data_IF_485259737532
#
_entry.id   IF_485259737532
#
_cell.length_a   1.000
_cell.length_b   1.000
_cell.length_c   1.000
_cell.angle_alpha   90.00
_cell.angle_beta   90.00
_cell.angle_gamma   90.00
#
_symmetry.space_group_name_H-M   'P 1'
#
loop_
_entity.id
_entity.type
_entity.pdbx_description
1 polymer ?
#
# COMPACT_ATOMS: atom_id res chain seq x y z
N UNK A 1 -33.76 13.19 13.29
CA UNK A 1 -33.37 14.85 13.03
C UNK A 1 -31.39 14.98 13.01
N UNK A 2 -30.85 14.60 13.84
CA UNK A 2 -29.73 14.76 13.51
C UNK A 2 -28.71 13.72 12.62
N UNK A 3 -29.95 12.56 11.69
CA UNK A 3 -29.77 11.73 10.75
C UNK A 3 -29.89 12.63 9.64
N UNK A 4 -30.88 13.77 9.38
CA UNK A 4 -31.39 14.61 8.40
C UNK A 4 -30.26 15.66 8.20
N UNK A 5 -29.70 16.31 9.19
CA UNK A 5 -28.67 17.35 9.34
C UNK A 5 -27.48 16.78 8.72
N UNK A 6 -27.23 15.40 9.32
CA UNK A 6 -25.53 14.61 9.11
C UNK A 6 -25.60 14.32 7.29
N UNK A 7 -26.95 13.72 7.13
CA UNK A 7 -26.93 13.69 5.09
C UNK A 7 -27.37 15.13 4.72
N UNK A 8 -27.79 16.18 5.20
CA UNK A 8 -27.22 17.55 4.43
C UNK A 8 -25.65 17.96 4.72
N UNK A 9 -25.05 17.91 5.75
CA UNK A 9 -23.75 18.34 5.52
C UNK A 9 -22.98 17.40 4.82
N UNK A 10 -22.92 16.50 4.78
CA UNK A 10 -21.90 15.25 3.70
C UNK A 10 -22.85 15.43 2.26
N UNK A 11 -24.01 15.92 2.20
CA UNK A 11 -24.50 16.49 0.60
C UNK A 11 -23.82 17.54 0.41
N UNK A 12 -24.41 18.78 0.82
CA UNK A 12 -23.12 19.71 1.03
C UNK A 12 -21.45 19.63 0.78
N UNK A 13 -20.84 18.92 1.63
CA UNK A 13 -19.41 18.59 1.23
C UNK A 13 -19.39 18.16 0.01
N UNK A 14 -19.91 16.57 -0.35
CA UNK A 14 -19.76 15.77 -1.29
C UNK A 14 -20.02 17.32 -2.61
N UNK A 15 -21.09 17.88 -2.38
CA UNK A 15 -21.58 18.63 -3.51
C UNK A 15 -20.47 19.62 -3.98
N UNK A 16 -19.71 20.14 -2.96
CA UNK A 16 -18.53 20.79 -2.88
C UNK A 16 -17.23 20.51 -3.59
N UNK A 17 -17.06 19.25 -3.23
CA UNK A 17 -16.02 18.69 -3.81
C UNK A 17 -16.45 17.66 -4.96
N UNK A 18 -17.74 17.70 -5.52
CA UNK A 18 -18.17 17.46 -7.10
C UNK A 18 -18.15 18.86 -7.78
N UNK A 19 -18.11 19.87 -7.40
CA UNK A 19 -18.23 21.13 -7.82
C UNK A 19 -17.26 21.74 -8.69
N UNK A 20 -16.15 21.11 -8.35
CA UNK A 20 -14.83 21.71 -8.45
C UNK A 20 -14.63 20.49 -9.95
N UNK A 21 -15.39 19.92 -10.65
CA UNK A 21 -15.34 18.96 -11.93
C UNK A 21 -15.99 19.29 -12.70
N UNK A 22 -16.89 20.33 -13.30
CA UNK A 22 -17.88 20.66 -14.19
C UNK A 22 -19.35 20.51 -13.78
N UNK A 23 -20.30 21.58 -13.85
CA UNK A 23 -21.44 22.05 -13.45
C UNK A 23 -21.83 22.05 -12.11
N UNK A 24 -21.98 23.30 -11.36
CA UNK A 24 -23.21 23.82 -10.39
C UNK A 24 -23.85 24.82 -10.32
N UNK A 25 -24.73 24.65 -10.58
CA UNK A 25 -25.75 25.77 -9.88
C UNK A 25 -26.11 26.14 -8.57
N UNK A 26 -25.40 27.41 -8.31
CA UNK A 26 -24.77 28.19 -6.75
C UNK A 26 -26.32 27.47 -6.00
N UNK A 27 -25.89 26.81 -4.84
CA UNK A 27 -26.60 26.92 -3.86
C UNK A 27 -25.80 27.64 -3.05
N UNK A 28 -26.96 28.78 -2.18
CA UNK A 28 -26.03 29.72 -1.55
C UNK A 28 -26.60 29.86 -0.21
N UNK A 29 -25.26 28.63 0.94
CA UNK A 29 -24.92 28.99 1.67
C UNK A 29 -24.15 30.70 1.64
N UNK A 30 -24.52 31.78 2.67
CA UNK A 30 -24.04 32.59 2.96
C UNK A 30 -23.02 32.55 3.48
N UNK A 31 -21.51 33.19 3.12
CA UNK A 31 -19.79 32.96 3.83
C UNK A 31 -20.31 33.30 5.34
N UNK A 32 -21.27 34.19 5.74
CA UNK A 32 -21.29 34.67 6.66
C UNK A 32 -22.21 33.57 7.53
N UNK A 33 -22.77 32.31 6.86
CA UNK A 33 -23.44 31.17 7.41
C UNK A 33 -22.17 30.25 8.07
N UNK A 34 -21.49 30.12 7.04
CA UNK A 34 -20.37 29.25 6.93
C UNK A 34 -19.32 29.37 8.16
N UNK A 35 -18.97 31.10 8.63
CA UNK A 35 -18.27 31.47 8.99
C UNK A 35 -18.93 31.92 10.29
N UNK A 36 -20.00 31.15 10.32
CA UNK A 36 -20.45 31.60 11.50
C UNK A 36 -20.02 31.24 13.06
N UNK A 37 -20.12 31.94 14.37
CA UNK A 37 -19.25 31.26 15.79
C UNK A 37 -19.95 30.06 15.52
N UNK A 38 -21.30 30.24 15.45
CA UNK A 38 -21.86 28.83 16.28
C UNK A 38 -21.78 27.44 15.17
N UNK A 39 -21.87 27.71 13.73
CA UNK A 39 -21.33 26.09 12.82
C UNK A 39 -20.01 25.74 13.62
N UNK A 40 -19.06 26.84 13.26
CA UNK A 40 -17.48 26.93 13.98
C UNK A 40 -17.30 26.61 15.62
N UNK A 41 -18.37 26.74 16.28
CA UNK A 41 -18.19 25.80 17.47
C UNK A 41 -19.01 24.49 17.38
N UNK A 42 -19.64 24.35 16.71
CA UNK A 42 -20.28 22.93 16.50
C UNK A 42 -19.70 21.55 15.51
N UNK A 43 -18.77 22.50 15.17
CA UNK A 43 -17.61 21.78 14.30
C UNK A 43 -16.78 21.10 14.97
N UNK A 44 -16.10 22.20 16.13
CA UNK A 44 -15.34 22.12 17.04
C UNK A 44 -15.85 21.16 17.80
N UNK A 45 -16.73 21.50 18.65
CA UNK A 45 -17.12 19.94 19.33
C UNK A 45 -17.48 18.93 18.96
N UNK A 46 -18.14 18.52 17.47
CA UNK A 46 -18.39 17.22 16.47
C UNK A 46 -16.25 16.60 16.73
N UNK A 47 -15.62 17.61 16.36
CA UNK A 47 -14.19 16.90 15.70
C UNK A 47 -13.64 17.15 17.42
N UNK A 48 -13.55 17.19 18.43
CA UNK A 48 -13.38 17.04 19.92
C UNK A 48 -13.94 15.77 20.10
N UNK A 49 -15.18 15.44 19.55
CA UNK A 49 -15.80 13.60 19.67
C UNK A 49 -14.90 12.97 18.59
N UNK A 50 -14.23 12.90 17.54
CA UNK A 50 -13.65 12.64 16.74
C UNK A 50 -12.91 10.88 17.37
N UNK A 51 -13.04 9.87 16.48
CA UNK A 51 -12.10 8.89 17.54
C UNK A 51 -11.03 9.19 17.48
N UNK A 52 -10.06 9.04 18.18
CA UNK A 52 -8.37 9.38 18.06
C UNK A 52 -7.88 8.72 16.74
N UNK A 53 -7.25 9.21 16.31
CA UNK A 53 -6.50 8.21 15.16
C UNK A 53 -5.29 7.72 15.63
N UNK A 54 -5.47 6.45 15.62
CA UNK A 54 -3.98 4.95 16.21
C UNK A 54 -3.12 5.40 14.75
N UNK A 55 -2.23 6.05 14.77
CA UNK A 55 -1.29 5.47 13.85
C UNK A 55 -0.70 4.12 13.52
N UNK A 56 -0.58 3.17 12.70
CA UNK A 56 -0.17 2.51 12.29
C UNK A 56 1.78 2.33 12.75
N UNK A 57 1.75 1.33 13.66
CA UNK A 57 3.22 1.06 14.17
C UNK A 57 4.48 1.20 13.04
N UNK A 58 5.31 0.98 13.22
CA UNK A 58 6.24 1.13 12.15
C UNK A 58 6.77 -0.67 12.63
N UNK A 59 7.50 -1.52 11.80
CA UNK A 59 7.73 -2.89 11.64
C UNK A 59 9.15 -2.87 12.65
N UNK A 60 8.72 -4.55 13.38
CA UNK A 60 9.64 -4.72 14.27
C UNK A 60 11.32 -4.70 13.57
N UNK A 61 12.50 -4.64 14.16
CA UNK A 61 13.65 -5.29 13.67
C UNK A 61 13.52 -6.78 13.67
N UNK A 62 12.74 -7.78 14.25
CA UNK A 62 12.52 -8.94 13.87
C UNK A 62 11.53 -9.71 12.60
N UNK A 63 10.67 -8.49 12.07
CA UNK A 63 10.41 -8.77 10.94
C UNK A 63 10.55 -8.00 9.77
N UNK A 64 11.52 -7.03 9.91
CA UNK A 64 12.32 -6.82 9.02
C UNK A 64 13.53 -7.32 8.93
N UNK A 65 14.40 -7.86 9.68
CA UNK A 65 15.11 -9.09 9.66
C UNK A 65 15.05 -10.66 8.79
N UNK A 66 13.24 -10.86 8.74
CA UNK A 66 12.76 -11.95 8.32
C UNK A 66 12.04 -12.04 6.98
N UNK A 67 12.22 -10.55 6.49
CA UNK A 67 11.28 -9.84 5.61
C UNK A 67 13.26 -10.02 4.72
N UNK A 68 14.39 -9.64 4.87
CA UNK A 68 15.95 -9.92 4.04
C UNK A 68 15.74 -11.32 3.76
N UNK A 69 15.81 -12.30 4.88
CA UNK A 69 15.88 -13.67 5.12
C UNK A 69 14.90 -14.11 3.83
N UNK A 70 13.52 -13.65 3.73
CA UNK A 70 12.40 -14.38 2.59
C UNK A 70 13.23 -14.01 1.56
N UNK A 71 13.59 -12.97 1.24
CA UNK A 71 14.38 -12.21 -0.30
C UNK A 71 15.49 -13.48 -0.72
N UNK A 72 16.41 -13.50 0.07
CA UNK A 72 17.52 -14.20 -0.17
C UNK A 72 17.07 -15.80 0.06
N UNK A 73 16.20 -16.60 0.30
CA UNK A 73 15.80 -17.48 0.38
C UNK A 73 15.84 -18.23 -0.81
N UNK A 74 17.02 -19.20 -1.25
CA UNK A 74 16.62 -20.26 -2.33
C UNK A 74 15.86 -20.42 -2.29
N UNK A 75 15.20 -21.06 -3.50
CA UNK A 75 13.92 -21.90 -3.62
C UNK A 75 12.61 -21.38 -3.18
N UNK A 76 12.77 -20.61 -2.24
CA UNK A 76 11.40 -19.63 -1.84
C UNK A 76 10.85 -19.58 -3.36
N UNK A 77 9.03 -19.12 -2.94
CA UNK A 77 8.29 -18.37 -4.10
C UNK A 77 8.82 -17.01 -4.82
N UNK A 78 9.10 -16.86 -6.12
CA UNK A 78 9.71 -16.07 -6.48
C UNK A 78 8.86 -14.66 -6.51
N UNK A 79 7.57 -14.57 -6.05
CA UNK A 79 6.57 -13.42 -6.47
C UNK A 79 6.73 -13.29 -4.52
N UNK A 80 6.47 -14.10 -3.45
CA UNK A 80 6.83 -13.31 -2.29
C UNK A 80 7.95 -13.00 -2.19
N UNK A 81 9.60 -13.07 -2.63
CA UNK A 81 10.55 -12.97 -2.55
C UNK A 81 10.36 -11.28 -3.52
N UNK A 82 9.90 -11.42 -4.15
CA UNK A 82 9.74 -9.97 -4.81
C UNK A 82 8.96 -8.99 -4.03
N UNK A 83 7.72 -9.65 -3.61
CA UNK A 83 7.08 -8.78 -2.92
C UNK A 83 7.74 -7.98 -1.71
N UNK A 84 8.49 -9.02 -0.84
CA UNK A 84 9.15 -8.78 0.17
C UNK A 84 10.31 -7.75 0.13
N UNK A 85 10.58 -7.78 -1.03
CA UNK A 85 12.07 -6.57 -1.31
C UNK A 85 11.57 -5.75 -1.76
N UNK A 86 10.10 -5.29 -1.80
CA UNK A 86 9.54 -4.02 -2.15
C UNK A 86 9.28 -3.51 -0.99
N UNK A 87 9.29 -4.27 0.32
CA UNK A 87 9.07 -3.85 0.95
C UNK A 87 10.35 -3.23 2.15
N UNK A 88 11.00 -4.01 1.69
CA UNK A 88 12.55 -3.80 2.05
C UNK A 88 13.08 -2.13 1.41
N UNK A 89 12.46 -1.68 0.35
CA UNK A 89 13.11 -1.07 -0.67
C UNK A 89 12.20 0.28 0.20
N UNK A 90 10.82 -0.26 0.53
CA UNK A 90 10.10 1.18 1.23
C UNK A 90 10.32 1.27 3.00
N UNK A 91 10.97 0.43 3.29
CA UNK A 91 11.71 0.70 4.63
C UNK A 91 12.94 1.78 4.68
N UNK A 92 13.60 1.11 3.74
CA UNK A 92 15.07 1.81 4.05
C UNK A 92 15.61 2.93 3.54
N UNK A 93 14.43 3.05 1.96
CA UNK A 93 14.61 4.40 1.43
C UNK A 93 13.22 5.29 2.04
N UNK A 94 13.36 5.12 3.58
CA UNK A 94 11.86 5.59 4.14
C UNK A 94 10.86 6.48 3.51
N UNK A 95 10.36 5.56 2.20
CA UNK A 95 9.28 5.98 1.20
C UNK A 95 8.14 6.08 1.38
N UNK A 96 6.96 6.96 1.45
CA UNK A 96 5.60 6.44 1.30
C UNK A 96 5.35 5.39 0.39
N UNK A 97 4.36 4.36 0.07
CA UNK A 97 4.31 3.60 -0.60
C UNK A 97 3.78 4.18 -1.76
N UNK A 98 2.91 5.61 -2.11
CA UNK A 98 2.96 6.08 -3.60
C UNK A 98 4.52 6.56 -4.39
N UNK A 99 5.25 7.03 -3.01
CA UNK A 99 6.40 7.39 -3.57
C UNK A 99 7.38 6.35 -4.34
N UNK A 100 7.49 5.12 -3.22
CA UNK A 100 7.90 3.76 -3.50
C UNK A 100 7.51 3.43 -4.74
N UNK A 101 6.51 3.33 -5.30
CA UNK A 101 5.81 3.19 -6.18
C UNK A 101 6.40 3.69 -7.39
N UNK A 102 6.44 5.10 -7.68
CA UNK A 102 6.77 5.82 -8.96
C UNK A 102 8.66 6.12 -8.44
N UNK A 103 9.20 5.22 -7.83
CA UNK A 103 10.97 5.39 -8.09
C UNK A 103 11.12 4.89 -9.22
N UNK A 104 11.64 5.80 -10.15
CA UNK A 104 12.59 5.31 -11.10
C UNK A 104 14.02 5.64 -11.04
N UNK A 105 14.83 4.45 -11.84
CA UNK A 105 16.35 4.12 -12.06
C UNK A 105 16.80 3.89 -10.46
N UNK A 106 16.42 3.00 -10.46
CA UNK A 106 17.26 1.87 -8.61
C UNK A 106 18.24 1.91 -9.61
N UNK A 107 19.43 2.35 -9.28
CA UNK A 107 20.66 1.82 -8.45
C UNK A 107 21.49 1.40 -7.68
N UNK A 108 22.64 0.89 -7.42
CA UNK A 108 23.11 0.66 -6.59
C UNK A 108 24.74 1.30 -6.87
N UNK A 109 25.18 2.05 -5.56
CA UNK A 109 26.36 2.82 -5.79
C UNK A 109 27.35 1.81 -4.86
N UNK A 110 28.83 1.01 -5.10
CA UNK A 110 29.30 0.11 -4.66
C UNK A 110 30.81 0.97 -4.07
N UNK A 111 31.04 0.84 -3.28
CA UNK A 111 32.63 0.75 -3.52
C UNK A 111 33.69 0.15 -3.98
N UNK A 112 35.24 0.14 -4.27
CA UNK A 112 35.66 -0.36 -5.17
C UNK A 112 37.23 -0.54 -4.58
N UNK A 113 37.42 -1.42 -3.31
CA UNK A 113 37.13 -2.55 -3.57
C UNK A 113 35.86 -2.59 -2.73
N UNK A 114 34.93 -3.60 -2.84
CA UNK A 114 33.67 -3.99 -1.74
C UNK A 114 34.35 -4.96 -0.71
N UNK A 115 34.91 -4.82 -0.09
CA UNK A 115 35.68 -6.24 1.03
C UNK A 115 34.41 -6.60 1.72
N UNK A 116 33.32 -6.24 1.93
CA UNK A 116 32.25 -6.30 2.74
C UNK A 116 31.16 -7.14 1.92
N UNK A 117 31.09 -6.65 0.40
CA UNK A 117 30.49 -7.27 -0.69
C UNK A 117 28.65 -6.56 -0.13
N UNK A 118 28.62 -5.88 1.10
CA UNK A 118 27.40 -5.04 1.80
C UNK A 118 27.48 -3.60 1.99
N UNK A 119 28.65 -3.54 1.78
CA UNK A 119 28.84 -1.82 1.59
C UNK A 119 28.48 -0.93 0.35
N UNK A 120 28.03 0.45 0.60
CA UNK A 120 27.40 1.38 -0.03
C UNK A 120 26.08 1.52 -0.35
N UNK A 121 25.18 2.38 -1.05
CA UNK A 121 24.17 3.03 -1.27
C UNK A 121 23.26 2.47 -2.36
N UNK A 122 21.81 2.60 -1.93
CA UNK A 122 21.18 2.46 -2.79
C UNK A 122 19.86 3.81 -3.61
N UNK A 123 20.22 4.45 -4.55
CA UNK A 123 20.02 5.46 -5.43
C UNK A 123 18.61 5.17 -5.72
N UNK A 124 17.57 5.86 -5.95
CA UNK A 124 16.29 6.13 -6.72
C UNK A 124 15.65 7.68 -6.78
N UNK A 125 15.32 7.89 -8.12
CA UNK A 125 14.79 9.10 -8.54
C UNK A 125 12.84 8.78 -8.42
N UNK A 126 12.33 9.41 -7.74
CA UNK A 126 10.74 9.39 -7.22
C UNK A 126 10.22 10.55 -8.53
N UNK A 127 9.87 10.12 -9.33
CA UNK A 127 8.40 10.77 -10.38
C UNK A 127 7.21 10.95 -9.70
N UNK A 128 7.07 12.11 -8.99
CA UNK A 128 6.24 12.84 -8.38
C UNK A 128 5.12 13.51 -9.21
N UNK A 129 3.79 12.98 -9.11
CA UNK A 129 2.34 13.20 -10.03
C UNK A 129 1.41 13.40 -9.15
N UNK A 130 1.84 13.57 -7.83
CA UNK A 130 0.34 13.53 -7.11
C UNK A 130 0.07 15.00 -5.94
N UNK A 131 0.94 15.52 -5.68
CA UNK A 131 1.18 16.39 -4.23
C UNK A 131 2.26 17.28 -4.53
N UNK A 132 2.97 17.56 -5.63
CA UNK A 132 3.42 18.61 -5.81
C UNK A 132 2.66 20.11 -6.13
N UNK A 133 2.63 20.73 -5.38
CA UNK A 133 1.51 22.36 -4.90
C UNK A 133 2.64 23.22 -5.53
N UNK A 134 3.63 23.05 -6.38
CA UNK A 134 4.12 24.18 -7.16
C UNK A 134 4.81 22.96 -8.85
N UNK A 135 4.57 23.95 -9.89
CA UNK A 135 4.26 23.41 -11.29
C UNK A 135 6.40 23.07 -11.19
N UNK A 136 7.18 23.64 -10.74
CA UNK A 136 8.94 23.77 -10.34
C UNK A 136 9.21 22.17 -9.86
N UNK A 137 8.44 21.56 -8.94
CA UNK A 137 8.14 20.36 -8.45
C UNK A 137 7.81 18.98 -8.89
N UNK A 138 7.06 19.83 -9.78
CA UNK A 138 6.62 18.71 -11.13
C UNK A 138 7.25 18.58 -11.99
N UNK A 139 8.38 19.17 -12.11
CA UNK A 139 9.54 19.17 -13.44
C UNK A 139 11.28 18.61 -12.52
N UNK A 140 10.58 18.44 -11.00
CA UNK A 140 11.82 18.16 -10.72
C UNK A 140 11.64 16.19 -9.93
N UNK A 141 12.73 15.68 -10.28
CA UNK A 141 13.01 14.20 -9.47
C UNK A 141 13.33 14.34 -8.01
N UNK A 142 12.56 13.72 -7.13
CA UNK A 142 12.85 13.53 -5.74
C UNK A 142 13.98 12.54 -5.65
N UNK A 143 15.47 12.72 -5.70
CA UNK A 143 16.54 12.07 -5.16
C UNK A 143 15.94 10.85 -3.49
N UNK A 144 16.10 10.11 -3.78
CA UNK A 144 15.95 9.34 -2.84
C UNK A 144 17.13 8.39 -2.68
N UNK A 145 17.84 8.10 -1.13
CA UNK A 145 19.47 7.45 -1.06
C UNK A 145 19.19 6.78 -0.05
N UNK A 146 19.69 5.14 0.43
CA UNK A 146 19.59 4.60 1.58
C UNK A 146 20.83 3.58 1.62
N UNK A 147 21.35 3.06 2.72
CA UNK A 147 22.46 2.33 2.99
C UNK A 147 21.82 1.19 2.16
N UNK A 148 22.60 0.44 1.16
CA UNK A 148 22.54 -1.09 0.98
C UNK A 148 22.56 -1.94 2.24
N UNK A 149 23.31 -2.00 3.26
CA UNK A 149 23.29 -2.61 4.37
C UNK A 149 22.38 -2.44 4.91
N UNK A 150 21.51 -3.68 5.16
CA UNK A 150 20.38 -3.70 5.83
C UNK A 150 20.61 -4.24 7.15
N UNK A 151 19.73 -4.92 7.88
CA UNK A 151 20.01 -5.44 9.38
C UNK A 151 20.48 -6.78 9.32
N UNK A 152 20.42 -7.53 8.19
CA UNK A 152 21.40 -8.86 8.02
C UNK A 152 22.07 -8.65 7.16
N UNK A 153 23.63 -9.64 7.54
CA UNK A 153 24.77 -10.05 6.65
C UNK A 153 24.15 -10.53 5.36
N UNK A 154 23.11 -10.42 4.89
CA UNK A 154 22.56 -11.28 3.77
C UNK A 154 22.55 -10.16 2.64
N UNK A 155 22.70 -10.18 1.39
CA UNK A 155 22.55 -9.39 0.24
C UNK A 155 21.35 -9.37 -0.17
N UNK A 156 20.50 -8.67 0.16
CA UNK A 156 19.02 -8.73 0.03
C UNK A 156 18.48 -8.54 -1.00
N UNK A 157 19.33 -7.15 -1.52
CA UNK A 157 19.17 -6.03 -2.37
C UNK A 157 19.27 -6.73 -4.17
N UNK A 158 20.83 -7.18 -3.97
CA UNK A 158 21.21 -8.06 -4.99
C UNK A 158 20.20 -8.88 -5.48
N UNK A 159 20.05 -10.01 -4.49
CA UNK A 159 18.64 -11.14 -4.32
C UNK A 159 17.55 -10.96 -5.24
N UNK A 160 17.15 -9.87 -4.53
CA UNK A 160 15.53 -9.04 -4.70
C UNK A 160 15.94 -8.34 -6.21
N UNK A 161 16.96 -7.94 -6.69
CA UNK A 161 17.26 -7.59 -8.16
C UNK A 161 17.15 -9.05 -8.97
N UNK A 162 17.76 -9.72 -8.83
CA UNK A 162 17.88 -10.87 -9.80
C UNK A 162 16.30 -11.77 -9.76
N UNK A 163 15.48 -11.89 -8.20
CA UNK A 163 14.30 -12.07 -8.61
C UNK A 163 13.66 -11.21 -9.54
N UNK A 164 13.51 -9.92 -9.50
CA UNK A 164 12.99 -9.14 -10.57
C UNK A 164 12.98 -9.78 -11.54
N UNK A 165 14.39 -9.74 -11.82
CA UNK A 165 14.63 -9.88 -13.24
C UNK A 165 13.92 -11.05 -13.44
N UNK A 166 14.32 -12.23 -13.06
CA UNK A 166 13.25 -13.40 -13.41
C UNK A 166 11.88 -13.86 -13.71
N UNK A 167 11.48 -12.68 -12.92
CA UNK A 167 10.20 -12.84 -12.73
C UNK A 167 9.92 -11.60 -13.98
N UNK A 168 10.43 -11.20 -15.10
CA UNK A 168 10.30 -9.95 -16.30
C UNK A 168 9.40 -8.87 -15.95
N UNK A 169 9.64 -8.73 -14.35
CA UNK A 169 8.32 -7.54 -13.65
C UNK A 169 8.70 -6.49 -15.00
N UNK A 170 8.10 -5.68 -15.38
CA UNK A 170 8.05 -4.11 -16.18
C UNK A 170 8.89 -3.29 -16.08
N UNK A 171 10.04 -2.62 -16.71
CA UNK A 171 10.46 -1.45 -15.92
C UNK A 171 10.35 -0.39 -16.64
N UNK A 172 10.55 0.82 -15.94
CA UNK A 172 10.63 2.01 -17.10
C UNK A 172 9.80 3.38 -16.24
N UNK A 173 9.76 4.68 -17.10
CA UNK A 173 9.07 5.38 -16.59
C UNK A 173 7.65 4.96 -16.96
N UNK A 174 7.10 6.01 -15.52
CA UNK A 174 5.31 5.35 -15.55
C UNK A 174 5.06 4.24 -15.29
N UNK A 175 6.12 2.77 -14.91
CA UNK A 175 5.93 1.44 -14.73
C UNK A 175 6.09 1.86 -12.94
N UNK A 176 5.17 0.95 -12.14
CA UNK A 176 5.29 0.58 -10.97
C UNK A 176 6.29 -0.09 -10.79
N UNK A 177 7.34 0.08 -9.30
CA UNK A 177 7.54 -0.43 -8.94
C UNK A 177 7.24 -1.87 -8.32
N UNK A 178 6.32 -2.03 -7.86
CA UNK A 178 5.42 -2.76 -7.46
C UNK A 178 4.30 -3.44 -8.36
N UNK A 179 4.00 -3.86 -9.18
CA UNK A 179 3.16 -3.69 -10.25
C UNK A 179 1.91 -4.55 -9.67
N UNK A 180 0.63 -4.50 -9.85
CA UNK A 180 -0.19 -5.58 -9.34
C UNK A 180 -0.38 -7.05 -10.34
N UNK A 181 -0.76 -8.42 -9.50
CA UNK A 181 -0.55 -9.19 -10.23
C UNK A 181 -1.82 -9.66 -10.82
N UNK A 182 -2.04 -9.64 -12.08
CA UNK A 182 -3.34 -10.25 -13.21
C UNK A 182 -3.82 -11.59 -12.99
N UNK A 183 -4.90 -11.73 -12.44
CA UNK A 183 -5.87 -13.45 -12.60
C UNK A 183 -4.38 -14.20 -13.39
N UNK A 184 -4.21 -14.03 -14.79
CA UNK A 184 -3.59 -14.59 -15.59
C UNK A 184 -2.16 -15.03 -15.60
N UNK A 185 -1.57 -14.88 -13.78
CA UNK A 185 -0.34 -14.37 -13.46
C UNK A 185 0.92 -13.32 -13.94
N UNK A 186 0.30 -12.56 -15.00
CA UNK A 186 1.32 -11.63 -15.49
C UNK A 186 0.97 -10.51 -14.85
N UNK A 187 2.17 -9.70 -14.91
CA UNK A 187 2.17 -8.36 -14.28
C UNK A 187 1.19 -7.41 -14.50
N UNK A 188 0.32 -6.18 -13.97
CA UNK A 188 -0.29 -5.28 -14.28
C UNK A 188 0.15 -4.03 -14.82
N UNK A 189 0.08 -3.07 -15.55
CA UNK A 189 0.64 -1.92 -16.18
C UNK A 189 0.39 -0.93 -14.21
N UNK A 190 -0.38 -1.05 -13.82
CA UNK A 190 -0.59 -1.00 -12.37
C UNK A 190 -0.45 -0.79 -11.16
N UNK A 191 -0.08 -0.20 -10.27
CA UNK A 191 0.40 -0.94 -8.79
C UNK A 191 -1.09 -1.17 -8.13
N UNK A 192 -0.97 -2.12 -6.77
CA UNK A 192 -1.90 -2.24 -6.38
C UNK A 192 -2.69 -1.18 -5.48
N UNK A 193 -3.95 -1.34 -5.28
CA UNK A 193 -4.04 -0.34 -3.76
C UNK A 193 -3.26 -0.92 -2.44
N UNK A 194 -3.10 0.21 -1.76
CA UNK A 194 -2.66 0.37 -0.69
C UNK A 194 -2.94 -0.49 0.33
N UNK A 195 -4.47 -0.75 0.62
CA UNK A 195 -5.15 -2.03 1.26
C UNK A 195 -4.63 -3.35 0.97
N UNK A 196 -4.72 -3.67 -0.55
CA UNK A 196 -3.81 -5.21 -1.11
C UNK A 196 -2.17 -5.15 -0.45
N UNK A 197 -1.82 -4.19 -0.94
CA UNK A 197 -0.12 -4.16 -0.51
C UNK A 197 -0.34 -4.21 0.77
N UNK A 198 -0.66 -3.54 1.73
CA UNK A 198 -0.69 -4.16 3.28
C UNK A 198 -1.38 -5.54 3.58
N UNK A 199 -2.06 -5.96 2.45
CA UNK A 199 -2.43 -7.40 2.61
C UNK A 199 -1.82 -8.47 2.50
N UNK A 200 -0.53 -8.32 1.12
CA UNK A 200 0.41 -9.03 1.20
C UNK A 200 1.32 -8.74 2.56
N UNK A 201 2.06 -7.60 2.76
CA UNK A 201 2.71 -7.18 3.66
C UNK A 201 2.47 -8.38 4.91
N UNK A 202 1.14 -8.28 5.39
CA UNK A 202 0.95 -9.12 6.05
C UNK A 202 0.80 -10.51 6.16
N UNK A 203 0.58 -11.20 4.79
CA UNK A 203 0.66 -12.59 4.61
C UNK A 203 1.79 -12.94 4.50
N UNK A 204 2.80 -12.14 3.98
CA UNK A 204 4.64 -12.54 3.93
C UNK A 204 4.98 -12.80 5.62
N UNK A 205 4.68 -11.85 6.48
CA UNK A 205 5.12 -11.29 8.38
C UNK A 205 4.87 -13.32 8.54
N UNK A 206 3.31 -13.65 8.20
CA UNK A 206 2.59 -14.68 8.72
C UNK A 206 3.33 -16.23 8.46
N UNK A 207 3.73 -15.86 7.18
CA UNK A 207 4.57 -16.52 6.15
C UNK A 207 5.92 -17.22 6.87
N UNK A 208 6.65 -16.23 7.60
CA UNK A 208 7.64 -15.61 7.95
C UNK A 208 7.91 -16.22 9.25
N UNK A 209 6.61 -16.55 10.15
CA UNK A 209 6.06 -16.68 11.46
C UNK A 209 5.82 -15.94 12.38
N UNK A 210 5.82 -14.37 11.97
CA UNK A 210 5.16 -13.29 12.75
C UNK A 210 3.81 -13.77 13.20
N UNK A 211 3.44 -13.45 14.55
CA UNK A 211 2.23 -13.73 15.05
C UNK A 211 1.14 -12.57 14.93
N UNK A 212 0.14 -13.02 14.58
CA UNK A 212 -1.22 -12.29 13.95
C UNK A 212 -1.24 -10.92 14.53
N UNK A 213 -0.98 -10.93 16.03
CA UNK A 213 -1.18 -10.04 16.64
C UNK A 213 -0.42 -8.71 16.26
N UNK A 214 0.70 -9.51 16.17
CA UNK A 214 1.71 -8.04 15.74
C UNK A 214 1.81 -7.71 14.14
N UNK A 215 1.21 -8.72 13.17
CA UNK A 215 0.71 -8.35 11.89
C UNK A 215 -0.37 -6.91 11.28
N UNK A 216 -1.49 -7.79 12.22
CA UNK A 216 -3.20 -7.03 12.08
C UNK A 216 -2.80 -5.84 11.85
N UNK A 217 -2.03 -4.66 12.42
CA UNK A 217 -1.69 -3.52 12.58
C UNK A 217 -1.06 -2.61 11.79
N UNK A 218 -0.32 -3.83 11.23
CA UNK A 218 0.68 -3.23 9.72
C UNK A 218 0.34 -3.28 8.97
N UNK A 219 0.66 -2.40 7.84
CA UNK A 219 0.28 -1.43 6.84
C UNK A 219 1.38 -1.08 5.96
N UNK A 220 1.28 -0.38 4.55
CA UNK A 220 1.87 0.06 3.74
C UNK A 220 3.10 1.15 4.10
N UNK A 221 1.91 2.05 5.11
CA UNK A 221 2.63 3.25 6.09
C UNK A 221 3.55 2.82 7.17
N UNK A 222 3.33 1.82 7.74
CA UNK A 222 4.61 1.61 8.43
C UNK A 222 6.04 0.90 8.37
N UNK A 223 6.04 0.62 6.67
CA UNK A 223 7.56 0.76 6.07
C UNK A 223 8.03 1.91 6.08
N UNK A 224 7.52 2.98 5.96
CA UNK A 224 8.23 4.57 6.23
C UNK A 224 8.48 4.90 7.16
N UNK A 225 7.30 4.74 8.40
CA UNK A 225 7.20 4.96 9.48
C UNK A 225 8.82 4.10 10.35
N UNK A 226 9.22 3.03 9.98
CA UNK A 226 10.41 2.07 10.58
C UNK A 226 11.82 2.84 10.49
N UNK A 227 12.13 3.21 9.81
CA UNK A 227 13.69 3.80 10.14
C UNK A 227 13.67 5.15 10.34
N UNK A 228 12.55 5.73 10.50
CA UNK A 228 12.23 7.30 11.16
C UNK A 228 11.88 6.98 12.51
N UNK A 229 11.35 5.62 12.62
CA UNK A 229 10.96 5.35 14.17
C UNK A 229 12.46 5.18 14.57
N UNK A 230 12.91 4.39 14.47
CA UNK A 230 14.32 3.68 15.02
C UNK A 230 15.45 4.96 15.07
N UNK A 231 15.30 6.43 14.18
CA UNK A 231 16.36 7.15 14.72
C UNK A 231 15.66 8.12 15.79
N UNK A 232 14.72 8.31 15.77
CA UNK A 232 13.86 8.86 16.42
C UNK A 232 13.97 8.37 17.99
N UNK A 233 14.19 6.73 18.00
CA UNK A 233 14.34 6.12 19.27
C UNK A 233 16.04 6.03 20.03
N UNK A 234 16.35 6.31 18.71
CA UNK A 234 18.23 6.46 18.99
C UNK A 234 18.61 7.54 19.18
N UNK A 235 17.70 8.90 19.34
CA UNK A 235 17.64 10.09 19.58
C UNK A 235 18.50 11.12 18.75
N UNK A 236 18.22 10.61 17.06
CA UNK A 236 19.41 11.75 16.09
C UNK A 236 19.23 13.65 16.26
N UNK A 237 19.74 14.24 15.99
CA UNK A 237 19.03 15.44 15.75
C UNK A 237 18.21 15.47 14.84
N UNK A 238 16.90 16.39 15.42
CA UNK A 238 16.01 17.36 14.70
C UNK A 238 16.51 18.13 13.09
N UNK A 239 17.41 17.77 12.84
CA UNK A 239 17.86 18.38 11.34
C UNK A 239 17.76 17.20 10.72
N UNK A 240 19.00 15.89 10.60
CA UNK A 240 18.61 14.81 10.18
C UNK A 240 17.34 14.23 10.12
N UNK A 241 16.66 14.05 11.34
CA UNK A 241 15.37 13.68 11.33
C UNK A 241 14.24 14.38 9.81
N UNK A 242 14.45 15.11 9.87
CA UNK A 242 13.33 16.04 8.74
C UNK A 242 14.29 15.83 7.79
N UNK A 243 15.45 15.66 7.67
CA UNK A 243 16.13 15.88 6.06
C UNK A 243 15.79 14.31 5.27
N UNK A 244 15.88 13.28 6.76
CA UNK A 244 15.83 11.61 6.49
C UNK A 244 13.79 11.67 5.72
N UNK A 245 13.27 11.96 6.35
CA UNK A 245 11.70 12.39 6.55
C UNK A 245 11.35 12.98 5.07
N UNK A 246 12.01 13.54 4.36
CA UNK A 246 12.14 14.58 3.03
C UNK A 246 11.02 15.70 3.39
N UNK A 247 11.49 16.23 4.53
CA UNK A 247 10.85 17.63 4.90
C UNK A 247 12.09 18.69 4.70
N UNK A 248 11.71 19.44 4.14
CA UNK A 248 12.44 20.79 3.76
C UNK A 248 11.84 22.29 4.67
N UNK A 249 13.15 22.75 5.67
CA UNK A 249 12.48 23.82 6.27
C UNK A 249 11.80 25.07 5.11
N UNK A 250 10.93 25.83 5.47
CA UNK A 250 10.74 26.70 4.57
C UNK A 250 12.10 27.71 4.17
N UNK A 251 13.03 28.14 4.84
CA UNK A 251 13.81 28.54 4.40
C UNK A 251 15.77 28.05 4.05
N UNK A 252 15.39 26.58 4.14
CA UNK A 252 16.50 25.97 3.66
C UNK A 252 16.24 25.16 1.93
N UNK A 253 15.13 26.03 1.61
CA UNK A 253 14.77 25.21 -0.10
C UNK A 253 15.60 25.70 -1.09
N UNK A 254 16.48 26.48 -1.00
CA UNK A 254 17.39 27.08 -1.36
C UNK A 254 18.74 26.52 -1.53
N UNK A 255 19.18 25.89 -0.58
CA UNK A 255 20.69 25.24 -0.14
C UNK A 255 20.60 23.74 -0.52
N UNK A 256 19.13 23.23 -0.44
CA UNK A 256 19.07 21.66 -1.34
C UNK A 256 18.77 21.61 -2.36
N UNK A 257 18.91 22.55 -3.22
CA UNK A 257 18.56 22.55 -4.53
C UNK A 257 20.01 22.54 -5.30
N UNK A 258 20.82 23.06 -5.13
CA UNK A 258 22.13 23.38 -4.97
C UNK A 258 23.29 22.18 -4.66
N UNK A 259 22.49 21.14 -3.51
CA UNK A 259 23.57 20.37 -3.30
C UNK A 259 22.76 19.11 -3.66
N UNK A 260 23.18 17.97 -4.73
CA UNK A 260 22.91 16.71 -4.93
C UNK A 260 23.12 16.43 -4.08
N UNK A 261 24.15 16.29 -3.11
CA UNK A 261 24.55 15.49 -1.74
C UNK A 261 24.27 15.86 -0.59
N UNK A 262 22.93 16.76 -0.29
CA UNK A 262 22.72 17.30 0.86
C UNK A 262 22.21 16.39 1.74
N UNK A 263 21.87 15.22 1.34
CA UNK A 263 21.38 13.88 2.17
C UNK A 263 22.25 13.09 2.65
N UNK A 264 23.59 12.99 2.25
CA UNK A 264 24.61 12.12 2.43
C UNK A 264 25.16 12.14 3.82
N UNK A 265 25.10 12.95 4.26
CA UNK A 265 24.93 13.26 5.84
C UNK A 265 24.53 12.37 6.63
N UNK A 266 23.04 12.61 6.41
CA UNK A 266 22.05 12.60 7.06
C UNK A 266 21.99 10.72 7.03
N UNK A 267 21.78 10.26 5.75
CA UNK A 267 22.20 9.19 5.52
C UNK A 267 23.09 8.20 6.20
N UNK A 268 24.41 9.02 6.71
CA UNK A 268 25.24 7.98 7.38
C UNK A 268 24.79 8.37 8.59
N UNK A 269 23.75 8.30 9.31
CA UNK A 269 23.58 8.92 10.35
C UNK A 269 22.95 7.56 10.77
N UNK A 270 21.49 7.53 9.42
CA UNK A 270 20.78 6.18 9.40
C UNK A 270 21.50 4.74 9.33
N UNK A 271 22.79 4.92 8.58
CA UNK A 271 23.72 3.64 8.69
C UNK A 271 24.37 3.47 10.09
N UNK A 272 24.58 4.32 10.92
CA UNK A 272 25.25 4.04 11.37
C UNK A 272 24.07 3.55 13.05
N UNK A 273 22.41 4.30 12.61
CA UNK A 273 21.63 3.78 13.54
C UNK A 273 21.57 2.28 13.09
N UNK A 274 21.55 1.75 11.99
CA UNK A 274 21.54 0.73 11.43
C UNK A 274 22.56 -0.36 11.84
N UNK A 275 23.60 0.25 12.29
CA UNK A 275 24.46 -0.70 12.91
C UNK A 275 24.38 -0.76 14.02
N UNK A 276 24.25 0.03 14.85
CA UNK A 276 24.02 -0.15 16.44
C UNK A 276 23.26 -1.07 16.84
N UNK A 277 21.60 -1.23 15.60
CA UNK A 277 21.10 -2.51 15.53
C UNK A 277 21.34 -3.63 15.61
N UNK A 278 22.31 -3.58 14.38
CA UNK A 278 22.95 -4.81 14.57
C UNK A 278 23.63 -5.70 15.26
N UNK A 279 24.57 -4.66 15.71
CA UNK A 279 25.33 -5.14 17.37
C UNK A 279 24.82 -5.40 18.26
N UNK A 280 23.48 -5.17 18.24
CA UNK A 280 22.25 -5.26 19.34
C UNK A 280 22.64 -4.25 20.60
N UNK A 281 23.39 -3.22 20.06
CA UNK A 281 23.42 -2.19 21.06
C UNK A 281 22.31 -1.18 21.24
N UNK A 282 21.73 -0.90 20.22
CA UNK A 282 20.94 -0.36 20.14
C UNK A 282 19.40 -1.29 20.14
N UNK A 283 18.55 -1.25 21.06
CA UNK A 283 17.33 -2.43 20.82
C UNK A 283 15.80 -1.21 20.31
N UNK A 284 15.64 -0.73 19.26
CA UNK A 284 14.66 -0.15 19.32
C UNK A 284 13.34 -0.27 19.56
N UNK A 285 12.82 -1.57 19.66
CA UNK A 285 11.54 -2.47 19.86
C UNK A 285 10.81 -2.60 21.78
N UNK A 286 12.53 -2.26 22.26
CA UNK A 286 12.19 -2.38 23.94
C UNK A 286 11.39 -1.46 24.21
N UNK A 287 11.40 -1.26 25.65
CA UNK A 287 10.70 -0.24 26.20
C UNK A 287 11.63 1.25 26.12
N UNK A 288 11.24 2.48 26.31
CA UNK A 288 12.05 3.38 26.18
C UNK A 288 12.79 3.47 27.22
N UNK A 289 13.24 2.53 28.13
CA UNK A 289 14.23 2.27 29.23
C UNK A 289 15.13 1.40 29.23
N UNK A 290 15.04 0.49 28.12
CA UNK A 290 15.92 -0.51 27.44
C UNK A 290 16.33 -0.32 25.57
N UNK A 291 16.10 0.91 25.24
CA UNK A 291 16.57 1.17 23.73
C UNK A 291 18.04 0.72 23.87
N UNK A 292 19.09 1.02 24.85
CA UNK A 292 20.02 0.48 25.14
C UNK A 292 20.48 -0.28 26.14
N UNK A 293 20.66 -1.55 25.95
CA UNK A 293 20.62 -2.49 26.60
C UNK A 293 22.19 -2.50 27.88
N UNK A 294 21.94 -2.74 28.71
CA UNK A 294 23.25 -2.97 29.70
C UNK A 294 23.55 -4.48 30.22
N UNK A 295 25.19 -5.00 30.47
CA UNK A 295 24.97 -6.44 30.31
C UNK A 295 24.10 -6.96 31.53
N UNK A 296 23.33 -7.49 31.39
CA UNK A 296 22.45 -8.54 32.41
C UNK A 296 20.98 -7.76 32.17
N UNK A 297 21.11 -7.06 31.31
CA UNK A 297 19.09 -6.73 31.20
C UNK A 297 18.43 -7.62 30.49
N UNK A 298 17.44 -8.30 30.93
CA UNK A 298 16.32 -9.11 30.18
C UNK A 298 15.54 -8.85 29.31
N UNK A 299 15.89 -9.50 27.91
CA UNK A 299 15.11 -9.09 26.76
C UNK A 299 13.64 -8.59 27.77
N UNK A 300 12.83 -7.50 27.53
CA UNK A 300 12.26 -7.02 27.92
C UNK A 300 10.68 -6.32 27.13
N UNK A 301 10.52 -7.54 25.54
CA UNK A 301 10.05 -7.03 24.14
C UNK A 301 8.44 -6.51 24.55
N UNK A 302 7.98 -5.22 24.31
CA UNK A 302 6.90 -4.39 24.69
C UNK A 302 6.66 -3.71 23.23
N UNK A 303 5.61 -3.84 22.75
CA UNK A 303 4.83 -3.67 21.53
C UNK A 303 4.50 -1.83 21.49
N UNK A 304 5.61 -1.19 21.02
CA UNK A 304 4.66 0.16 20.88
C UNK A 304 4.03 0.33 20.11
N UNK A 305 3.03 1.40 20.33
CA UNK A 305 2.02 2.23 19.96
C UNK A 305 2.26 3.31 19.22
N UNK A 306 2.83 3.58 18.66
CA UNK A 306 2.73 4.90 17.83
C UNK A 306 3.72 6.25 18.52
N UNK A 307 4.62 6.37 18.59
CA UNK A 307 5.44 7.93 18.61
C UNK A 307 5.09 8.22 17.43
N UNK A 308 4.78 9.77 18.38
CA UNK A 308 4.04 10.86 17.20
C UNK A 308 5.16 11.31 16.14
N UNK A 309 5.04 10.53 15.02
CA UNK A 309 5.52 11.29 13.80
C UNK A 309 4.76 12.08 13.05
N UNK A 310 5.22 13.80 12.70
CA UNK A 310 4.43 15.00 12.55
C UNK A 310 3.03 14.85 11.17
N UNK A 311 2.02 15.52 11.51
CA UNK A 311 1.18 15.51 10.54
C UNK A 311 1.48 15.75 8.91
N UNK A 312 1.45 14.32 8.72
CA UNK A 312 1.45 14.42 6.84
C UNK A 312 -0.28 14.54 6.79
N UNK A 313 -1.39 15.59 6.46
CA UNK A 313 -2.36 15.36 5.68
C UNK A 313 -2.08 14.77 4.49
N UNK A 314 -2.88 13.57 4.68
CA UNK A 314 -2.84 12.13 3.24
C UNK A 314 -3.83 11.49 3.42
N UNK A 315 -5.10 11.52 3.07
CA UNK A 315 -5.87 10.90 3.47
C UNK A 315 -6.13 9.67 3.34
N UNK A 316 -6.57 8.74 4.19
CA UNK A 316 -6.76 7.57 4.14
C UNK A 316 -8.21 7.59 3.16
N UNK A 317 -7.50 6.67 1.66
CA UNK A 317 -8.61 6.08 0.84
C UNK A 317 -9.77 5.88 1.64
N UNK A 318 -11.13 6.62 1.59
CA UNK A 318 -12.53 6.16 1.82
C UNK A 318 -13.27 4.95 0.76
N UNK A 319 -14.23 4.30 1.36
CA UNK A 319 -15.18 3.20 0.51
C UNK A 319 -15.64 4.26 -0.40
N UNK A 320 -15.42 5.89 -0.38
CA UNK A 320 -16.38 6.96 -1.70
C UNK A 320 -14.87 6.87 -2.77
N UNK A 321 -13.69 7.19 -2.36
CA UNK A 321 -12.94 6.96 -3.66
C UNK A 321 -12.77 5.57 -4.19
N UNK A 322 -13.37 4.44 -3.34
CA UNK A 322 -13.18 3.22 -4.07
C UNK A 322 -13.81 2.98 -5.38
N UNK A 323 -15.30 3.67 -4.78
CA UNK A 323 -16.74 3.87 -6.00
C UNK A 323 -16.27 4.69 -6.96
N UNK A 324 -15.74 5.50 -6.47
CA UNK A 324 -14.91 6.67 -7.57
C UNK A 324 -14.00 6.42 -8.74
N UNK A 325 -13.03 5.30 -8.18
CA UNK A 325 -12.04 4.50 -8.65
C UNK A 325 -12.77 3.60 -9.66
N UNK A 326 -13.65 3.06 -9.09
CA UNK A 326 -14.63 1.68 -9.88
C UNK A 326 -15.48 2.39 -11.06
N UNK A 327 -15.99 3.62 -10.88
CA UNK A 327 -16.80 4.46 -11.81
C UNK A 327 -15.85 4.62 -13.16
N UNK A 328 -14.77 5.25 -12.83
CA UNK A 328 -13.19 5.47 -13.36
C UNK A 328 -12.78 4.53 -14.40
N UNK A 329 -12.83 3.61 -13.82
CA UNK A 329 -12.66 2.32 -14.33
C UNK A 329 -13.53 1.92 -15.44
N UNK A 330 -15.01 1.83 -15.19
CA UNK A 330 -16.04 1.75 -16.10
C UNK A 330 -16.19 2.88 -17.44
N UNK A 331 -16.05 3.53 -16.87
CA UNK A 331 -15.93 4.85 -17.96
C UNK A 331 -14.98 4.67 -19.22
N UNK A 332 -13.47 3.62 -18.73
CA UNK A 332 -12.16 3.76 -19.59
C UNK A 332 -11.89 2.27 -19.87
N UNK A 333 -12.91 1.17 -19.42
CA UNK A 333 -13.00 -0.07 -20.02
C UNK A 333 -13.26 -0.63 -21.48
N UNK A 334 -13.84 0.42 -22.01
CA UNK A 334 -14.36 0.46 -23.38
C UNK A 334 -13.01 -0.10 -24.67
N UNK A 335 -12.17 0.83 -23.94
CA UNK A 335 -10.88 0.77 -24.52
C UNK A 335 -9.56 -0.66 -24.40
N UNK A 336 -9.87 -1.42 -23.24
CA UNK A 336 -9.36 -2.30 -22.80
C UNK A 336 -10.29 -4.36 -22.88
N UNK A 337 -11.35 -3.61 -23.65
CA UNK A 337 -11.60 -5.57 -23.48
C UNK A 337 -11.94 -6.20 -24.40
N UNK A 338 -10.83 -6.66 -24.75
CA UNK A 338 -10.46 -8.10 -25.48
C UNK A 338 -9.81 -9.41 -24.55
N UNK A 339 -11.70 -9.87 -24.73
CA UNK A 339 -12.46 -10.78 -23.86
C UNK A 339 -13.58 -10.81 -22.89
N UNK A 340 -14.27 -10.51 -23.66
CA UNK A 340 -15.70 -10.68 -23.22
C UNK A 340 -15.88 -12.30 -22.26
N UNK A 341 -16.70 -12.73 -21.31
CA UNK A 341 -17.33 -14.17 -20.88
C UNK A 341 -17.93 -14.73 -22.03
N UNK A 342 -17.39 -15.87 -22.84
CA UNK A 342 -17.85 -16.72 -23.28
C UNK A 342 -19.68 -16.84 -22.91
N UNK A 343 -19.95 -16.62 -21.82
CA UNK A 343 -21.12 -16.92 -21.33
C UNK A 343 -21.77 -15.38 -20.89
N UNK A 344 -22.86 -14.76 -21.08
CA UNK A 344 -23.34 -13.67 -20.47
C UNK A 344 -24.08 -14.09 -18.92
N UNK A 345 -23.25 -12.93 -18.26
CA UNK A 345 -23.61 -13.49 -17.07
C UNK A 345 -25.17 -12.41 -16.69
N UNK A 346 -25.82 -12.91 -15.97
CA UNK A 346 -26.67 -11.69 -15.26
C UNK A 346 -26.51 -10.96 -13.78
N UNK A 347 -26.72 -10.28 -13.71
CA UNK A 347 -26.53 -9.61 -12.27
C UNK A 347 -27.21 -10.50 -11.41
N UNK A 348 -28.35 -10.71 -11.14
CA UNK A 348 -29.08 -11.56 -10.50
C UNK A 348 -28.18 -12.94 -9.75
N UNK A 349 -27.18 -13.15 -10.70
CA UNK A 349 -26.35 -14.42 -10.44
C UNK A 349 -25.07 -13.70 -9.38
N UNK A 350 -25.11 -12.21 -9.48
CA UNK A 350 -23.76 -12.22 -9.04
C UNK A 350 -23.72 -11.06 -7.66
N UNK A 351 -22.91 -11.61 -6.88
CA UNK A 351 -23.08 -11.03 -5.15
C UNK A 351 -21.40 -10.86 -5.64
N UNK A 352 -21.37 -9.38 -4.64
CA UNK A 352 -20.07 -8.73 -4.12
C UNK A 352 -20.06 -9.26 -2.95
N UNK A 353 -18.61 -9.40 -2.13
CA UNK A 353 -18.26 -9.32 -1.17
C UNK A 353 -18.16 -7.86 -0.36
N UNK A 354 -18.47 -6.90 0.33
CA UNK A 354 -18.43 -5.92 1.30
C UNK A 354 -17.03 -5.66 1.03
N UNK A 355 -16.50 -6.26 2.18
CA UNK A 355 -14.90 -6.00 2.41
C UNK A 355 -14.28 -6.28 1.71
N UNK A 356 -13.95 -7.26 0.26
CA UNK A 356 -13.05 -7.17 -0.36
C UNK A 356 -12.99 -6.86 -1.91
N UNK A 357 -14.39 -6.46 -2.32
CA UNK A 357 -15.13 -5.72 -3.04
C UNK A 357 -15.19 -7.05 -4.30
N UNK A 358 -15.10 -8.26 -3.89
CA UNK A 358 -14.82 -9.32 -4.74
C UNK A 358 -15.98 -9.95 -5.14
N UNK A 359 -16.41 -10.37 -6.38
CA UNK A 359 -17.43 -10.73 -7.01
C UNK A 359 -17.17 -12.40 -6.86
N UNK A 360 -18.73 -12.64 -6.89
CA UNK A 360 -18.60 -14.28 -6.39
C UNK A 360 -19.92 -14.75 -7.46
N UNK A 361 -19.86 -15.82 -7.84
CA UNK A 361 -21.43 -16.56 -8.64
C UNK A 361 -22.43 -17.09 -7.77
N UNK A 362 -23.41 -17.01 -7.53
CA UNK A 362 -24.48 -18.10 -6.75
C UNK A 362 -24.87 -18.95 -6.98
N UNK A 363 -24.33 -20.42 -6.43
CA UNK A 363 -24.84 -21.32 -6.76
C UNK A 363 -26.24 -22.07 -7.43
N UNK A 364 -27.02 -21.19 -6.48
CA UNK A 364 -28.72 -21.66 -6.75
C UNK A 364 -29.32 -20.60 -6.44
N UNK A 365 -30.85 -20.53 -7.27
CA UNK A 365 -31.72 -19.19 -6.99
C UNK A 365 -31.74 -18.98 -5.76
N UNK A 366 -31.17 -20.27 -4.31
CA UNK A 366 -31.69 -19.78 -3.15
C UNK A 366 -30.64 -18.99 -2.16
N UNK A 367 -29.92 -18.60 -3.31
CA UNK A 367 -29.13 -17.49 -2.61
C UNK A 367 -28.34 -16.92 -1.59
N UNK A 368 -28.39 -18.70 -0.59
CA UNK A 368 -27.64 -18.87 0.16
C UNK A 368 -26.09 -19.92 0.07
N UNK A 369 -25.69 -19.99 -1.27
CA UNK A 369 -24.65 -20.82 -1.49
C UNK A 369 -23.53 -20.04 -2.69
N UNK A 370 -22.50 -19.61 -2.32
CA UNK A 370 -21.92 -19.16 -3.86
C UNK A 370 -21.08 -20.44 -4.40
N UNK A 371 -20.70 -20.58 -5.98
CA UNK A 371 -20.22 -21.16 -6.22
C UNK A 371 -19.00 -21.59 -6.12
N UNK A 372 -17.95 -21.20 -5.21
CA UNK A 372 -16.76 -21.45 -4.44
C UNK A 372 -17.01 -22.37 -3.25
N UNK A 373 -18.08 -22.59 -3.19
CA UNK A 373 -18.84 -23.40 -1.96
C UNK A 373 -18.79 -22.57 -0.40
N UNK A 374 -18.71 -21.56 -0.59
CA UNK A 374 -18.84 -20.99 0.32
C UNK A 374 -20.09 -20.41 1.03
N UNK A 375 -20.47 -20.01 2.19
CA UNK A 375 -21.74 -19.67 1.89
C UNK A 375 -22.23 -18.42 2.06
N UNK A 376 -23.14 -17.54 1.12
CA UNK A 376 -23.54 -16.20 1.23
C UNK A 376 -24.02 -15.76 2.37
N UNK A 377 -23.59 -14.48 3.26
CA UNK A 377 -23.91 -14.32 4.27
C UNK A 377 -24.12 -12.68 4.27
N UNK A 378 -24.03 -12.16 5.30
CA UNK A 378 -24.77 -10.61 5.11
C UNK A 378 -23.47 -9.72 4.79
N UNK A 379 -22.34 -10.49 4.53
CA UNK A 379 -20.90 -9.94 4.22
C UNK A 379 -21.10 -10.04 2.48
N UNK A 380 -22.50 -10.36 1.54
CA UNK A 380 -22.20 -9.96 0.46
C UNK A 380 -23.74 -9.69 0.16
N UNK A 381 -23.31 -8.55 -1.22
CA UNK A 381 -23.84 -7.72 -1.47
C UNK A 381 -24.57 -7.96 -3.05
N UNK A 382 -26.37 -7.91 -3.51
CA UNK A 382 -26.33 -8.04 -4.75
C UNK A 382 -25.90 -6.95 -5.56
N UNK A 383 -25.35 -7.41 -6.83
CA UNK A 383 -25.01 -6.37 -8.25
C UNK A 383 -26.14 -5.98 -8.59
N UNK A 384 -26.47 -4.80 -8.81
CA UNK A 384 -27.45 -3.84 -9.31
C UNK A 384 -27.77 -4.02 -10.87
N UNK A 385 -26.15 -4.10 -11.55
CA UNK A 385 -26.08 -4.48 -12.67
C UNK A 385 -25.02 -5.23 -13.20
N UNK A 386 -24.80 -5.81 -14.35
CA UNK A 386 -23.15 -6.89 -13.92
C UNK A 386 -22.12 -5.52 -15.13
N UNK A 387 -20.87 -5.45 -14.01
CA UNK A 387 -20.04 -4.25 -14.27
C UNK A 387 -19.41 -4.82 -15.73
N UNK A 388 -19.16 -3.38 -16.12
CA UNK A 388 -18.30 -4.02 -17.46
C UNK A 388 -17.63 -4.27 -17.37
N UNK A 389 -16.25 -4.22 -16.63
CA UNK A 389 -15.54 -5.00 -16.00
C UNK A 389 -15.37 -5.66 -14.60
N UNK A 390 -15.37 -7.03 -15.11
CA UNK A 390 -15.42 -7.95 -13.83
C UNK A 390 -13.85 -8.74 -12.84
N UNK A 391 -13.48 -7.23 -12.06
CA UNK A 391 -12.62 -7.39 -11.78
C UNK A 391 -12.97 -6.38 -9.96
N UNK A 392 -12.81 -7.14 -8.90
CA UNK A 392 -11.80 -8.51 -8.49
C UNK A 392 -12.86 -10.03 -8.40
N UNK A 393 -12.73 -10.70 -9.28
CA UNK A 393 -13.27 -11.85 -8.93
C UNK A 393 -13.11 -12.83 -8.38
N UNK A 394 -14.03 -14.01 -8.02
CA UNK A 394 -13.71 -15.00 -7.40
C UNK A 394 -12.89 -16.23 -8.07
N UNK A 395 -11.75 -16.47 -8.50
CA UNK A 395 -11.53 -17.45 -9.10
C UNK A 395 -12.27 -18.62 -9.75
N UNK A 396 -12.59 -19.58 -8.18
CA UNK A 396 -13.29 -20.88 -8.62
C UNK A 396 -14.99 -20.17 -8.85
N UNK A 397 -15.41 -19.43 -8.69
CA UNK A 397 -16.99 -18.96 -9.35
C UNK A 397 -16.59 -18.79 -10.34
N UNK A 398 -15.85 -18.08 -10.68
CA UNK A 398 -16.09 -17.31 -11.95
C UNK A 398 -14.89 -18.68 -13.11
N UNK A 399 -14.43 -19.16 -12.54
CA UNK A 399 -13.91 -20.75 -13.62
C UNK A 399 -14.52 -21.69 -13.86
N UNK A 400 -16.34 -21.65 -13.00
CA UNK A 400 -17.30 -22.35 -13.16
C UNK A 400 -17.93 -21.60 -14.50
N UNK A 401 -18.22 -20.50 -14.91
CA UNK A 401 -18.64 -19.95 -15.80
C UNK A 401 -18.03 -19.92 -16.99
N UNK A 402 -16.67 -20.16 -16.93
CA UNK A 402 -15.84 -19.82 -18.08
C UNK A 402 -15.19 -21.23 -19.03
N UNK A 403 -16.17 -22.46 -18.25
CA UNK A 403 -16.02 -24.23 -18.86
C UNK A 403 -17.40 -23.71 -19.73
N UNK A 404 -17.30 -24.58 -20.92
CA UNK A 404 -18.49 -25.02 -21.75
C UNK A 404 -19.56 -26.00 -21.14
N UNK A 405 -20.21 -25.52 -21.44
CA UNK A 405 -21.80 -26.47 -20.67
C UNK A 405 -21.30 -27.77 -21.10
N UNK A 406 -21.79 -29.05 -19.47
CA UNK A 406 -21.71 -29.77 -19.98
C UNK A 406 -22.76 -30.66 -21.21
N UNK A 407 -22.62 -31.44 -22.38
CA UNK A 407 -23.31 -32.01 -22.80
C UNK A 407 -24.10 -32.32 -22.41
N UNK A 408 -25.27 -32.38 -23.04
CA UNK A 408 -26.46 -32.86 -22.53
C UNK A 408 -26.50 -33.90 -23.08
N UNK A 409 -26.36 -35.37 -22.91
CA UNK A 409 -26.71 -36.60 -23.84
C UNK A 409 -27.52 -36.58 -24.24
N UNK A 410 -27.37 -36.20 -25.83
CA UNK A 410 -28.66 -36.54 -26.65
C UNK A 410 -29.29 -37.41 -26.54
N UNK A 411 -30.75 -37.46 -26.84
CA UNK A 411 -31.13 -38.49 -26.90
C UNK A 411 -31.09 -39.69 -28.13
N UNK A 412 -30.61 -40.64 -27.95
CA UNK A 412 -30.83 -41.66 -29.06
C UNK A 412 -31.63 -42.05 -29.53
N UNK A 413 -31.61 -41.43 -30.66
CA UNK A 413 -32.31 -41.97 -32.17
C UNK A 413 -32.13 -43.36 -32.15
N UNK A 414 -33.00 -44.40 -32.04
CA UNK A 414 -33.15 -45.83 -32.05
C UNK A 414 -34.35 -45.42 -33.25
N UNK A 415 -33.51 -45.92 -34.65
CA UNK A 415 -34.11 -46.33 -35.33
C UNK A 415 -34.11 -47.32 -35.93
N UNK A 416 -35.74 -47.99 -35.52
CA UNK A 416 -36.34 -49.03 -35.76
C UNK A 416 -35.73 -49.89 -37.30
N UNK A 417 -35.14 -51.28 -36.85
CA UNK A 417 -34.84 -52.00 -38.12
C UNK A 417 -36.70 -52.99 -38.36
N UNK A 418 -36.74 -52.71 -39.58
CA UNK A 418 -37.72 -54.03 -40.01
C UNK A 418 -39.09 -54.16 -38.94
#
# INVERSE_FOLDING_TARGET
MVAAVRKWTAIVMRFIEWADRSVVPAFPFSEEAINSMRLVGVARACYLTKRKRFQRPPLTTDMVLRLEKLVVTAGGDKVDRFIAGFFLLSVYMRGRYSDTQNMCNIFEDRPNPDPTGLGGYLQADVARSKTSYTTERKTQLLPMVAPRHGLSDEDWFTAWSQVRQELRVPIGEGKPVLPAVLTTGHWAGHPPSAAVAAGWLRSLLRKCGVPEIQCARVGTHSCKATCLSWCARFGIDNYDQRVLGFHTAPGDRSAQVYSRDAVSSSVRVLEEVLSMIRSAEFAPDNTRSGYFPTVGDADAGYNVDGSGSEDSLDEEENEADCEQLERALDRVADDWAEEVPIRPLKAEQLVRNRASRMLHVLADESGNLLTCGRSCTKNYERVAAVPSFLYPVCNRCFAAVQRDPPETPGAASSQQPG
#
